data_IF_168730556417
#
_entry.id   IF_168730556417
#
_cell.length_a   1.000
_cell.length_b   1.000
_cell.length_c   1.000
_cell.angle_alpha   90.00
_cell.angle_beta   90.00
_cell.angle_gamma   90.00
#
_symmetry.space_group_name_H-M   'P 1'
#
loop_
_entity.id
_entity.type
_entity.pdbx_description
1 polymer ?
#
# COMPACT_ATOMS: atom_id res chain seq x y z
N UNK A 1 19.81 -11.94 11.99
CA UNK A 1 18.30 -12.08 12.12
C UNK A 1 18.33 -11.41 10.89
N UNK A 2 17.69 -12.21 9.84
CA UNK A 2 16.80 -11.57 8.55
C UNK A 2 15.34 -11.84 8.74
N UNK A 3 15.04 -10.53 9.10
CA UNK A 3 13.58 -9.51 8.76
C UNK A 3 13.25 -10.29 7.43
N UNK A 4 12.37 -11.13 6.66
CA UNK A 4 12.18 -10.94 5.24
C UNK A 4 10.92 -9.44 4.99
N UNK A 5 11.66 -8.64 4.64
CA UNK A 5 10.98 -7.30 4.22
C UNK A 5 9.47 -7.85 3.74
N UNK A 6 8.33 -8.24 4.23
CA UNK A 6 7.32 -8.53 3.52
C UNK A 6 6.57 -7.38 2.38
N UNK A 7 6.92 -6.03 2.83
CA UNK A 7 6.63 -5.37 1.69
C UNK A 7 7.51 -5.52 0.31
N UNK A 8 8.45 -5.45 0.73
CA UNK A 8 9.14 -5.83 -0.46
C UNK A 8 8.63 -7.09 -1.89
N UNK A 9 8.95 -8.33 -1.26
CA UNK A 9 8.03 -9.27 -1.75
C UNK A 9 6.75 -9.18 -2.17
N UNK A 10 5.33 -8.02 -1.75
CA UNK A 10 4.41 -7.95 -2.57
C UNK A 10 4.24 -7.00 -3.44
N UNK A 11 5.44 -5.75 -3.08
CA UNK A 11 5.75 -5.09 -4.32
C UNK A 11 6.50 -5.77 -5.48
N UNK A 12 7.55 -6.54 -5.54
CA UNK A 12 7.83 -7.04 -6.49
C UNK A 12 6.99 -8.00 -7.44
N UNK A 13 5.95 -8.84 -6.60
CA UNK A 13 4.79 -9.39 -7.30
C UNK A 13 3.90 -8.48 -7.80
N UNK A 14 3.33 -7.46 -7.37
CA UNK A 14 2.69 -6.68 -8.00
C UNK A 14 3.23 -6.12 -8.95
N UNK A 15 4.63 -5.74 -9.00
CA UNK A 15 4.67 -4.97 -10.33
C UNK A 15 4.98 -6.31 -11.34
N UNK A 16 5.34 -7.41 -11.06
CA UNK A 16 5.60 -8.71 -11.97
C UNK A 16 3.98 -8.98 -13.49
N UNK A 17 2.59 -8.73 -12.01
CA UNK A 17 1.65 -9.42 -12.44
C UNK A 17 0.57 -8.46 -12.26
N UNK A 18 0.36 -7.08 -11.65
CA UNK A 18 -0.66 -5.84 -11.50
C UNK A 18 -0.38 -4.69 -12.70
N UNK A 19 -1.06 -4.34 -13.19
CA UNK A 19 -0.92 -3.15 -13.98
C UNK A 19 -2.16 -2.01 -13.36
N UNK A 20 -1.40 -0.97 -12.37
CA UNK A 20 -2.25 -0.28 -11.35
C UNK A 20 -2.91 0.53 -12.13
N UNK A 21 -4.05 0.92 -12.22
CA UNK A 21 -4.85 2.58 -12.51
C UNK A 21 -4.33 3.44 -12.06
N UNK A 22 -4.20 4.53 -12.69
CA UNK A 22 -3.94 6.11 -12.56
C UNK A 22 -2.66 6.12 -11.62
N UNK A 23 -1.75 5.09 -12.29
CA UNK A 23 -0.15 4.75 -11.62
C UNK A 23 0.27 5.07 -13.16
N UNK A 24 1.81 5.76 -13.00
CA UNK A 24 2.33 5.59 -13.99
C UNK A 24 3.71 4.53 -14.39
N UNK A 25 3.67 3.06 -15.02
CA UNK A 25 3.73 1.96 -14.62
C UNK A 25 5.43 1.74 -14.87
N UNK A 26 5.52 2.84 -15.99
CA UNK A 26 7.53 2.57 -16.20
C UNK A 26 8.17 3.77 -15.13
N UNK A 27 7.65 4.17 -14.27
CA UNK A 27 7.96 4.87 -12.85
C UNK A 27 7.91 4.19 -11.58
N UNK A 28 6.83 3.26 -11.55
CA UNK A 28 6.69 2.28 -11.02
C UNK A 28 7.99 1.36 -10.50
N UNK A 29 8.44 1.11 -11.55
CA UNK A 29 9.71 0.04 -11.46
C UNK A 29 10.75 0.85 -10.07
N UNK A 30 10.65 2.05 -10.10
CA UNK A 30 11.71 2.80 -9.02
C UNK A 30 11.22 3.42 -7.96
N UNK A 31 9.56 3.88 -8.15
CA UNK A 31 8.90 4.52 -7.49
C UNK A 31 7.90 3.46 -7.21
N UNK A 32 8.37 2.54 -5.99
CA UNK A 32 7.33 1.42 -5.55
C UNK A 32 5.93 1.79 -5.19
N UNK A 33 4.82 1.06 -4.71
CA UNK A 33 3.48 1.42 -4.54
C UNK A 33 3.89 1.34 -2.54
N UNK A 34 2.96 1.30 -2.01
CA UNK A 34 2.72 0.92 -0.73
C UNK A 34 1.43 0.01 -0.41
N UNK A 35 2.14 -0.86 -0.35
CA UNK A 35 1.45 -2.39 0.28
C UNK A 35 0.66 -1.96 1.47
N UNK A 36 -0.35 -1.90 1.87
CA UNK A 36 -1.15 -1.65 2.38
C UNK A 36 -1.94 -3.39 3.26
N UNK A 37 -1.97 -3.51 4.98
CA UNK A 37 -2.28 -4.99 4.94
C UNK A 37 -3.71 -4.70 5.76
N UNK A 38 -3.78 -3.39 6.57
CA UNK A 38 -4.88 -3.49 7.10
C UNK A 38 -5.34 -1.93 7.47
N UNK A 39 -6.70 -1.49 7.98
CA UNK A 39 -6.67 0.15 7.96
C UNK A 39 -8.16 0.08 9.29
N UNK A 40 -7.60 0.99 10.14
CA UNK A 40 -8.55 1.15 11.47
C UNK A 40 -8.84 2.16 11.69
N UNK A 41 -9.82 2.93 11.45
CA UNK A 41 -10.19 4.43 11.59
C UNK A 41 -9.67 4.97 10.45
N UNK A 42 -9.07 6.01 10.83
CA UNK A 42 -8.20 6.85 10.05
C UNK A 42 -6.53 6.54 9.50
N UNK A 43 -6.55 5.53 10.10
CA UNK A 43 -5.23 4.64 9.77
C UNK A 43 -4.95 3.82 8.57
N UNK A 44 -3.74 3.62 8.01
CA UNK A 44 -3.77 2.34 7.04
C UNK A 44 -2.01 2.00 7.83
N UNK A 45 -2.22 0.56 7.74
CA UNK A 45 -0.99 0.31 8.30
C UNK A 45 -0.32 -0.78 7.25
N UNK A 46 0.99 -0.74 7.01
CA UNK A 46 1.62 -1.70 5.71
C UNK A 46 2.18 -3.00 6.42
N UNK A 47 2.61 -4.37 6.00
CA UNK A 47 3.09 -5.59 6.50
C UNK A 47 4.39 -5.38 7.45
N UNK A 48 4.53 -3.97 8.00
CA UNK A 48 6.06 -4.29 8.50
C UNK A 48 5.31 -3.18 9.93
N UNK A 49 3.90 -2.78 9.83
CA UNK A 49 3.72 -2.27 11.01
C UNK A 49 3.60 -0.94 10.98
N UNK A 50 4.04 0.14 9.76
CA UNK A 50 4.22 1.13 9.82
C UNK A 50 2.66 1.94 9.61
N UNK A 51 2.42 3.16 10.15
CA UNK A 51 1.27 3.56 10.09
C UNK A 51 1.51 4.44 8.95
N UNK A 52 0.15 5.18 8.49
CA UNK A 52 -0.27 6.45 7.43
C UNK A 52 -1.65 6.82 7.41
N UNK A 53 -1.74 8.00 7.58
CA UNK A 53 -2.61 8.68 8.00
C UNK A 53 -3.68 8.51 6.30
N UNK A 54 -4.94 8.16 6.05
CA UNK A 54 -5.66 8.29 5.03
C UNK A 54 -6.22 9.54 4.96
N UNK A 55 -6.02 10.55 4.23
CA UNK A 55 -6.09 12.20 4.67
C UNK A 55 -6.83 11.95 3.78
N UNK A 56 -7.90 10.77 2.71
CA UNK A 56 -8.12 10.98 0.99
C UNK A 56 -9.92 10.24 1.36
N UNK A 57 -10.18 9.73 2.77
CA UNK A 57 -11.14 8.97 2.70
C UNK A 57 -11.08 8.01 1.69
N UNK A 58 -9.64 7.32 1.73
CA UNK A 58 -9.24 6.36 0.56
C UNK A 58 -9.77 6.41 -0.79
N UNK A 59 -10.45 5.96 -2.09
CA UNK A 59 -10.92 6.46 -2.88
C UNK A 59 -12.33 7.29 -3.01
N UNK A 60 -12.31 8.34 -1.51
CA UNK A 60 -13.43 9.40 -1.95
C UNK A 60 -14.43 8.35 -0.81
N UNK A 61 -14.47 7.39 -0.48
CA UNK A 61 -15.56 6.70 -0.36
C UNK A 61 -15.82 5.96 1.12
N UNK A 62 -14.77 6.03 1.90
CA UNK A 62 -14.59 5.79 3.41
C UNK A 62 -14.63 7.04 4.66
N UNK A 63 -15.79 7.43 4.10
CA UNK A 63 -16.23 8.40 5.14
C UNK A 63 -16.37 8.38 6.89
N UNK A 64 -16.63 7.27 7.27
CA UNK A 64 -17.04 6.69 8.69
C UNK A 64 -15.89 6.08 9.18
N UNK A 65 -14.68 5.65 7.95
CA UNK A 65 -12.59 5.10 8.88
C UNK A 65 -12.86 3.89 8.22
N UNK A 66 -12.26 2.74 8.33
CA UNK A 66 -11.69 2.02 8.10
C UNK A 66 -11.77 1.23 9.42
N UNK A 67 -12.28 -0.70 9.67
CA UNK A 67 -12.72 -0.95 10.66
C UNK A 67 -11.50 -2.35 10.91
#
# INVERSE_FOLDING_TARGET
>A
MNTSNKNQALLARSLYAVWHPCTQMKAHEKLPLLPIARGEGVWLEDFEGKRYLDGVSSWWVNLFGHN
#
